data_IF_253172244486
#
_entry.id   IF_253172244486
#
_cell.length_a   1.000
_cell.length_b   1.000
_cell.length_c   1.000
_cell.angle_alpha   90.00
_cell.angle_beta   90.00
_cell.angle_gamma   90.00
#
_symmetry.space_group_name_H-M   'P 1'
#
loop_
_entity.id
_entity.type
_entity.pdbx_description
1 polymer ?
#
# COMPACT_ATOMS: atom_id res chain seq x y z
N UNK A 1 -1.06 -17.36 21.72
CA UNK A 1 -0.59 -18.98 21.31
C UNK A 1 0.19 -19.01 20.29
N UNK A 2 1.77 -19.31 20.67
CA UNK A 2 2.64 -19.59 19.50
C UNK A 2 2.32 -20.86 19.23
N UNK A 3 1.93 -21.01 17.64
CA UNK A 3 2.16 -22.01 16.30
C UNK A 3 3.34 -22.97 16.15
N UNK A 4 3.52 -23.23 16.34
CA UNK A 4 4.70 -24.50 16.10
C UNK A 4 6.26 -23.84 16.66
N UNK A 5 6.49 -23.00 17.83
CA UNK A 5 7.24 -22.19 18.47
C UNK A 5 8.13 -20.78 17.52
N UNK A 6 7.03 -20.96 16.75
CA UNK A 6 7.19 -19.15 15.97
C UNK A 6 6.81 -17.89 16.58
N UNK A 7 7.29 -17.50 17.37
CA UNK A 7 6.26 -16.31 17.24
C UNK A 7 6.21 -15.44 16.19
N UNK A 8 4.82 -15.33 16.21
CA UNK A 8 4.18 -14.84 14.58
C UNK A 8 3.80 -13.13 14.88
N UNK A 9 4.50 -12.44 14.18
CA UNK A 9 4.04 -11.27 14.44
C UNK A 9 2.65 -10.55 14.65
N UNK A 10 2.68 -10.24 16.16
CA UNK A 10 0.88 -10.36 16.44
C UNK A 10 0.22 -10.05 15.49
N UNK A 11 0.39 -8.52 14.57
CA UNK A 11 -0.23 -8.11 13.21
C UNK A 11 -1.02 -9.31 11.99
N UNK A 12 0.07 -10.06 11.70
CA UNK A 12 0.13 -11.02 11.15
C UNK A 12 -0.73 -12.51 11.46
N UNK A 13 -1.14 -13.12 12.47
CA UNK A 13 -2.44 -13.70 12.66
C UNK A 13 -3.83 -13.15 13.04
N UNK A 14 -4.09 -12.02 13.18
CA UNK A 14 -5.25 -10.92 13.69
C UNK A 14 -5.76 -10.58 11.86
N UNK A 15 -4.90 -10.21 11.22
CA UNK A 15 -5.25 -10.09 9.90
C UNK A 15 -5.31 -11.09 9.17
N UNK A 16 -4.59 -12.50 9.04
CA UNK A 16 -5.33 -13.58 8.51
C UNK A 16 -6.77 -13.59 9.35
N UNK A 17 -7.07 -14.34 10.93
CA UNK A 17 -8.25 -14.03 11.14
C UNK A 17 -9.34 -12.97 10.63
N UNK A 18 -9.41 -11.59 10.36
CA UNK A 18 -10.38 -11.42 10.41
C UNK A 18 -10.58 -11.26 8.78
N UNK A 19 -9.62 -11.07 7.85
CA UNK A 19 -9.75 -11.71 6.56
C UNK A 19 -10.20 -12.85 5.94
N UNK A 20 -9.69 -14.15 6.70
CA UNK A 20 -10.16 -15.52 6.06
C UNK A 20 -11.66 -15.74 5.76
N UNK A 21 -12.66 -15.23 6.27
CA UNK A 21 -13.59 -15.41 5.73
C UNK A 21 -14.02 -14.70 4.82
N UNK A 22 -13.27 -14.16 4.23
CA UNK A 22 -12.94 -12.98 2.79
C UNK A 22 -12.86 -13.52 2.20
N UNK A 23 -12.21 -14.98 1.95
CA UNK A 23 -11.62 -15.05 0.74
C UNK A 23 -12.79 -15.82 -0.24
N UNK A 24 -12.65 -16.22 -1.18
CA UNK A 24 -12.54 -16.91 -2.12
C UNK A 24 -14.27 -15.56 -3.24
N UNK A 25 -15.35 -16.38 -2.67
CA UNK A 25 -16.45 -15.40 -3.41
C UNK A 25 -16.86 -14.70 -2.56
N UNK A 26 -16.74 -14.44 -1.26
CA UNK A 26 -16.80 -13.38 -0.19
C UNK A 26 -15.98 -11.76 -0.35
N UNK A 27 -15.05 -12.33 -1.25
CA UNK A 27 -13.52 -10.83 -1.16
C UNK A 27 -14.37 -9.62 -1.66
N UNK A 28 -15.35 -9.89 -2.79
CA UNK A 28 -16.21 -8.90 -3.13
C UNK A 28 -16.88 -7.87 -2.29
N UNK A 29 -17.47 -8.20 -1.56
CA UNK A 29 -18.06 -7.56 0.01
C UNK A 29 -17.22 -6.21 0.16
N UNK A 30 -15.84 -6.68 0.84
CA UNK A 30 -14.80 -5.19 0.93
C UNK A 30 -14.31 -5.06 -0.32
N UNK A 31 -14.18 -5.26 -1.47
CA UNK A 31 -14.19 -4.62 -2.61
C UNK A 31 -15.22 -3.20 -2.62
N UNK A 32 -16.80 -4.00 -2.57
CA UNK A 32 -17.70 -3.37 -3.06
C UNK A 32 -17.91 -2.21 -1.63
N UNK A 33 -17.57 -2.60 -0.26
CA UNK A 33 -17.12 -1.19 0.71
C UNK A 33 -16.05 -0.34 0.34
N UNK A 34 -15.12 -0.83 -0.13
CA UNK A 34 -13.79 0.10 -0.42
C UNK A 34 -14.54 1.03 -1.63
N UNK A 35 -15.73 0.55 -2.49
CA UNK A 35 -16.16 1.84 -3.28
C UNK A 35 -17.43 1.80 -3.36
N UNK A 36 -17.53 1.97 -2.02
CA UNK A 36 -18.83 2.45 -1.34
C UNK A 36 -19.53 4.13 -2.26
N UNK A 37 -18.83 4.57 -2.85
CA UNK A 37 -19.36 6.44 -3.67
C UNK A 37 -18.75 5.69 -4.52
N UNK A 38 -18.59 4.71 -5.61
CA UNK A 38 -17.95 4.54 -7.12
C UNK A 38 -19.02 3.47 -7.49
N UNK A 39 -19.75 4.17 -8.80
CA UNK A 39 -20.82 3.52 -9.87
C UNK A 39 -20.16 1.69 -9.98
N UNK A 40 -18.99 1.72 -10.31
CA UNK A 40 -18.48 0.31 -10.36
C UNK A 40 -18.43 -0.34 -9.46
N UNK A 41 -19.17 -0.40 -8.44
CA UNK A 41 -19.43 -0.95 -6.67
C UNK A 41 -20.36 -2.30 -7.77
N UNK A 42 -21.44 -1.49 -8.54
CA UNK A 42 -22.63 -2.79 -8.40
C UNK A 42 -22.42 -3.27 -9.95
N UNK A 43 -21.17 -3.23 -10.37
CA UNK A 43 -20.77 -4.23 -11.43
C UNK A 43 -19.84 -5.09 -11.15
N UNK A 44 -19.15 -5.00 -10.32
CA UNK A 44 -18.22 -6.50 -9.20
C UNK A 44 -18.96 -7.55 -9.16
N UNK A 45 -19.00 -8.43 -9.47
CA UNK A 45 -19.44 -9.92 -8.98
C UNK A 45 -18.77 -10.81 -8.27
N UNK A 46 -19.40 -12.13 -7.67
CA UNK A 46 -18.50 -12.98 -6.86
C UNK A 46 -18.35 -13.16 -8.08
N UNK A 47 -16.28 -13.61 -7.52
CA UNK A 47 -15.52 -14.25 -8.15
C UNK A 47 -14.70 -13.33 -9.38
N UNK A 48 -15.30 -12.47 -8.73
CA UNK A 48 -14.11 -11.12 -9.87
C UNK A 48 -13.17 -10.87 -9.13
N UNK A 49 -13.37 -10.95 -7.47
CA UNK A 49 -12.26 -10.18 -6.75
C UNK A 49 -11.37 -11.42 -6.12
N UNK A 50 -10.06 -10.92 -6.01
CA UNK A 50 -9.04 -12.04 -5.87
C UNK A 50 -8.31 -11.12 -4.59
N UNK A 51 -8.68 -11.87 -3.35
CA UNK A 51 -7.74 -11.60 -1.98
C UNK A 51 -6.75 -12.07 -1.99
N UNK A 52 -5.65 -11.73 -1.45
CA UNK A 52 -4.01 -12.01 -1.08
C UNK A 52 -3.76 -11.38 0.20
N UNK A 53 -3.09 -11.66 1.35
CA UNK A 53 -2.50 -10.99 1.93
C UNK A 53 -0.94 -11.78 1.72
N UNK A 54 -0.53 -10.53 2.52
CA UNK A 54 1.14 -10.48 2.92
C UNK A 54 1.88 -10.39 1.55
N UNK A 55 1.33 -9.64 0.69
CA UNK A 55 1.67 -9.67 -0.58
C UNK A 55 3.42 -8.69 -0.94
N UNK A 56 3.86 -9.77 -1.89
CA UNK A 56 5.40 -8.97 -2.24
C UNK A 56 5.25 -9.19 -3.83
N UNK A 57 4.19 -8.33 -4.03
CA UNK A 57 4.05 -7.84 -5.84
C UNK A 57 5.49 -7.92 -6.49
N UNK A 58 6.14 -6.74 -6.11
CA UNK A 58 6.90 -6.02 -7.01
C UNK A 58 8.38 -7.38 -7.08
N UNK A 59 8.56 -7.75 -5.70
CA UNK A 59 9.24 -8.83 -5.53
C UNK A 59 9.28 -9.40 -6.62
N UNK A 60 7.72 -10.39 -6.67
CA UNK A 60 7.36 -11.52 -7.29
C UNK A 60 7.30 -11.40 -9.12
N UNK A 61 7.43 -9.90 -9.29
CA UNK A 61 6.84 -9.10 -10.75
C UNK A 61 8.83 -9.22 -11.04
N UNK A 62 9.48 -8.78 -10.51
CA UNK A 62 11.35 -8.72 -10.79
C UNK A 62 11.61 -10.34 -11.21
N UNK A 63 11.11 -10.77 -10.54
CA UNK A 63 11.68 -12.45 -10.57
C UNK A 63 11.46 -13.02 -11.81
N UNK A 64 10.30 -12.51 -12.76
CA UNK A 64 9.85 -12.76 -13.92
C UNK A 64 10.31 -11.58 -15.45
N UNK A 65 10.76 -11.20 -14.89
CA UNK A 65 11.70 -9.38 -15.61
C UNK A 65 12.72 -10.07 -15.90
N UNK A 66 12.61 -9.84 -17.56
CA UNK A 66 13.63 -10.36 -18.50
C UNK A 66 14.48 -9.51 -18.70
N UNK A 67 14.18 -8.32 -17.98
CA UNK A 67 15.57 -6.93 -17.98
C UNK A 67 17.06 -7.46 -16.60
N UNK A 68 17.74 -6.81 -17.18
CA UNK A 68 18.57 -6.55 -16.15
C UNK A 68 18.58 -5.90 -15.01
N UNK A 69 19.09 -6.09 -13.73
CA UNK A 69 19.01 -5.17 -12.40
C UNK A 69 19.30 -3.89 -12.98
N UNK A 70 20.29 -3.31 -13.81
CA UNK A 70 20.45 -1.82 -14.24
C UNK A 70 19.48 -1.13 -14.95
N UNK A 71 19.13 -1.93 -16.16
CA UNK A 71 17.53 -1.77 -16.49
C UNK A 71 16.16 -1.19 -15.86
N UNK A 72 16.28 -2.83 -14.74
CA UNK A 72 14.66 -2.20 -14.10
C UNK A 72 15.00 -0.69 -13.20
N UNK A 73 16.43 -0.45 -12.40
CA UNK A 73 16.55 0.25 -11.77
C UNK A 73 16.50 1.78 -12.52
N UNK A 74 16.81 1.67 -13.63
CA UNK A 74 16.58 2.48 -14.67
C UNK A 74 14.86 2.94 -14.73
N UNK A 75 14.07 2.20 -15.50
CA UNK A 75 13.32 1.88 -15.61
C UNK A 75 11.63 2.39 -14.05
N UNK A 76 12.53 2.07 -13.23
CA UNK A 76 11.16 2.14 -11.75
C UNK A 76 11.77 3.55 -11.20
N UNK A 77 13.18 3.93 -11.75
CA UNK A 77 13.21 5.50 -11.07
C UNK A 77 12.64 6.55 -12.15
N UNK A 78 12.89 6.24 -13.69
CA UNK A 78 11.65 6.68 -14.97
C UNK A 78 10.50 7.01 -14.65
N UNK A 79 10.02 5.97 -13.91
CA UNK A 79 8.62 5.37 -13.66
C UNK A 79 8.10 6.65 -12.32
N UNK A 80 9.01 6.06 -11.84
CA UNK A 80 8.80 7.32 -9.92
C UNK A 80 8.47 8.72 -10.36
N UNK A 81 10.29 9.05 -11.15
CA UNK A 81 10.22 10.80 -11.17
C UNK A 81 9.28 11.59 -12.13
N UNK A 82 8.38 10.75 -13.53
CA UNK A 82 7.44 10.74 -14.25
C UNK A 82 6.24 11.58 -13.30
N UNK A 83 6.22 10.00 -12.23
CA UNK A 83 4.46 10.12 -11.62
C UNK A 83 4.35 10.19 -10.30
N UNK A 84 5.21 10.51 -9.18
CA UNK A 84 5.53 10.90 -8.35
C UNK A 84 5.69 12.53 -7.43
N UNK A 85 6.35 13.42 -8.91
CA UNK A 85 6.87 14.45 -8.62
C UNK A 85 6.13 15.24 -7.29
N UNK A 86 5.00 15.38 -7.84
CA UNK A 86 3.93 15.63 -6.93
C UNK A 86 3.72 15.35 -5.24
N UNK A 87 4.01 13.94 -5.32
CA UNK A 87 3.76 13.17 -3.74
C UNK A 87 5.11 13.59 -3.31
N UNK A 88 6.48 13.53 -4.13
CA UNK A 88 7.65 14.70 -3.39
C UNK A 88 7.33 15.77 -2.95
N UNK A 89 6.43 16.50 -3.49
CA UNK A 89 6.60 18.17 -3.19
C UNK A 89 6.25 18.20 -1.97
N UNK A 90 4.72 17.22 -2.06
CA UNK A 90 3.82 17.32 -0.58
C UNK A 90 4.63 16.74 0.60
N UNK A 91 5.41 15.45 0.14
CA UNK A 91 6.16 15.38 1.13
C UNK A 91 6.99 16.39 2.04
N UNK A 92 7.73 17.36 1.15
CA UNK A 92 8.33 18.29 1.19
C UNK A 92 7.79 19.32 1.92
N UNK A 93 6.70 19.61 1.79
CA UNK A 93 5.83 20.43 2.53
C UNK A 93 5.14 20.13 3.63
N UNK A 94 5.16 18.56 4.02
CA UNK A 94 4.21 18.11 5.30
C UNK A 94 5.44 17.75 6.09
N UNK A 95 6.68 17.97 5.74
CA UNK A 95 8.04 18.19 6.79
C UNK A 95 7.92 19.59 7.27
N UNK A 96 7.77 20.42 6.16
CA UNK A 96 7.96 21.86 6.57
C UNK A 96 7.52 22.12 7.30
N UNK A 97 5.84 21.47 7.65
CA UNK A 97 4.97 22.07 8.35
C UNK A 97 4.71 21.12 9.67
N UNK A 98 5.89 19.87 9.65
CA UNK A 98 5.74 19.69 11.04
C UNK A 98 5.42 18.23 11.29
N UNK A 99 4.48 18.06 9.97
CA UNK A 99 3.44 16.57 10.33
C UNK A 99 4.66 15.42 10.04
N UNK A 100 5.69 15.68 9.19
CA UNK A 100 6.67 14.33 9.04
C UNK A 100 7.78 14.73 9.94
N UNK A 101 8.32 13.31 10.53
CA UNK A 101 9.68 13.54 11.13
C UNK A 101 10.53 14.58 9.62
N UNK A 102 11.64 15.07 10.46
CA UNK A 102 12.60 16.24 9.72
C UNK A 102 13.20 14.32 8.45
N UNK A 103 12.89 14.47 7.17
CA UNK A 103 13.48 13.72 6.47
C UNK A 103 15.42 14.07 6.11
N UNK A 104 15.70 12.78 5.80
CA UNK A 104 17.35 13.24 4.63
C UNK A 104 16.65 13.69 3.68
N UNK A 105 17.99 14.53 3.17
CA UNK A 105 17.51 15.26 1.72
C UNK A 105 17.68 14.48 0.74
N UNK A 106 17.49 12.71 0.65
CA UNK A 106 17.71 11.76 -0.57
C UNK A 106 16.16 10.96 0.00
N UNK A 107 15.50 11.05 1.25
CA UNK A 107 14.79 10.10 1.02
C UNK A 107 13.27 9.83 0.20
N UNK A 108 13.69 10.40 -0.62
CA UNK A 108 12.25 10.92 -2.16
C UNK A 108 12.76 11.26 -3.30
N UNK A 109 14.11 11.14 -3.63
CA UNK A 109 14.77 11.23 -5.37
C UNK A 109 15.24 10.14 -5.16
N UNK A 110 15.36 9.77 -6.84
CA UNK A 110 15.88 8.49 -7.54
C UNK A 110 17.10 9.17 -8.64
N UNK A 111 17.49 10.23 -8.55
CA UNK A 111 18.43 11.36 -9.38
C UNK A 111 19.69 10.18 -9.62
N UNK A 112 20.07 9.70 -8.94
CA UNK A 112 21.29 8.79 -8.87
C UNK A 112 21.69 7.89 -8.96
N UNK A 113 22.23 6.70 -9.26
CA UNK A 113 22.74 5.49 -9.46
C UNK A 113 22.73 4.72 -8.36
N UNK A 114 23.04 5.32 -7.63
CA UNK A 114 22.93 4.84 -5.62
C UNK A 114 21.56 5.06 -5.71
N UNK A 115 21.22 6.05 -5.10
CA UNK A 115 19.86 6.29 -5.62
C UNK A 115 18.63 4.96 -5.69
N UNK A 116 18.89 5.27 -7.53
CA UNK A 116 18.37 4.09 -8.21
C UNK A 116 18.03 2.85 -7.43
N UNK A 117 19.08 2.50 -7.28
CA UNK A 117 19.05 1.22 -6.62
C UNK A 117 18.48 1.25 -5.35
N UNK A 118 18.46 1.90 -4.21
CA UNK A 118 17.37 1.99 -3.27
C UNK A 118 15.95 1.94 -3.33
N UNK A 119 15.62 2.77 -4.41
CA UNK A 119 14.18 2.95 -4.53
C UNK A 119 14.14 1.00 -4.51
N UNK A 120 14.83 0.93 -5.74
CA UNK A 120 14.11 -0.48 -6.84
C UNK A 120 14.42 -1.80 -5.00
N UNK A 121 15.52 -1.48 -4.69
CA UNK A 121 15.51 -2.72 -3.26
C UNK A 121 14.34 -1.69 -2.25
N UNK A 122 14.11 -1.19 -2.19
CA UNK A 122 13.02 -0.73 -1.20
C UNK A 122 11.59 -1.28 -1.97
N UNK A 123 11.18 -1.27 -2.80
CA UNK A 123 10.06 -1.56 -3.68
C UNK A 123 9.98 -2.57 -3.83
N UNK A 124 11.19 -3.38 -4.22
CA UNK A 124 11.06 -5.23 -4.10
C UNK A 124 11.17 -5.96 -2.62
N UNK A 125 11.49 -4.77 -1.91
CA UNK A 125 11.10 -5.32 -0.01
C UNK A 125 9.73 -4.92 0.04
N UNK A 126 9.42 -4.52 -0.41
CA UNK A 126 7.48 -3.55 0.55
C UNK A 126 6.85 -5.15 0.41
N UNK A 127 6.02 -4.74 1.78
CA UNK A 127 5.26 -5.94 1.57
C UNK A 127 3.51 -5.15 1.88
N UNK A 128 2.69 -5.76 1.03
CA UNK A 128 1.27 -4.96 1.76
C UNK A 128 0.24 -5.84 2.68
N UNK A 129 -0.08 -6.10 3.21
CA UNK A 129 -0.96 -6.12 4.68
C UNK A 129 -1.96 -7.26 3.46
N UNK A 130 -2.71 -6.77 3.14
CA UNK A 130 -3.79 -6.89 2.44
C UNK A 130 -3.98 -6.80 0.87
N UNK A 131 -4.47 -6.90 0.15
CA UNK A 131 -4.42 -6.95 -1.67
C UNK A 131 -5.73 -7.18 -2.25
N UNK A 132 -6.62 -6.53 -2.34
CA UNK A 132 -7.35 -6.89 -3.44
C UNK A 132 -7.34 -6.65 -4.87
N UNK A 133 -7.56 -7.65 -5.74
CA UNK A 133 -7.46 -7.42 -7.54
C UNK A 133 -9.09 -7.29 -7.90
N UNK A 134 -9.16 -6.50 -8.28
CA UNK A 134 -10.64 -6.63 -9.23
C UNK A 134 -9.87 -6.31 -10.90
N UNK A 135 -10.94 -6.54 -12.32
CA UNK A 135 -11.04 -5.93 -13.58
C UNK A 135 -10.15 -4.64 -13.58
N UNK A 136 -10.56 -3.65 -12.39
CA UNK A 136 -10.96 -2.04 -12.72
C UNK A 136 -9.94 -1.36 -11.64
N UNK A 137 -9.57 -2.59 -10.42
CA UNK A 137 -8.88 -1.73 -9.28
C UNK A 137 -7.93 -2.63 -9.01
N UNK A 138 -6.83 -2.01 -8.40
CA UNK A 138 -5.52 -2.77 -7.29
C UNK A 138 -5.68 -2.17 -6.03
N UNK A 139 -6.84 -2.98 -5.03
CA UNK A 139 -7.13 -2.00 -3.92
C UNK A 139 -5.51 -2.70 -2.60
N UNK A 140 -5.06 -2.00 -1.94
CA UNK A 140 -4.04 -2.13 -0.81
C UNK A 140 -3.96 -1.56 0.29
N UNK A 141 -4.25 -2.34 0.99
CA UNK A 141 -4.38 -2.56 2.69
C UNK A 141 -3.26 -2.54 3.78
N UNK A 142 -3.13 -1.42 4.73
CA UNK A 142 -2.11 -1.69 5.53
C UNK A 142 -3.29 -2.62 6.60
N UNK A 143 -2.70 -3.24 7.64
CA UNK A 143 -3.64 -3.34 9.03
C UNK A 143 -2.40 -3.22 9.79
N UNK A 144 -2.94 -1.99 11.10
CA UNK A 144 -2.63 -1.88 12.26
C UNK A 144 -3.14 -1.84 13.43
N UNK A 145 -2.23 -2.54 14.44
CA UNK A 145 -2.53 -2.92 15.69
C UNK A 145 -2.46 -1.75 16.94
N UNK A 146 -0.95 -1.26 16.43
CA UNK A 146 -1.10 0.00 17.39
C UNK A 146 -0.78 1.35 16.87
N UNK A 147 -1.28 2.45 17.17
CA UNK A 147 -1.47 3.48 16.67
C UNK A 147 -0.08 4.18 15.88
N UNK A 148 0.77 3.54 15.66
CA UNK A 148 2.03 4.21 14.53
C UNK A 148 1.98 4.28 13.55
N UNK A 149 2.02 4.81 12.74
CA UNK A 149 2.33 4.94 11.55
C UNK A 149 3.87 5.46 11.27
N UNK A 150 5.05 4.57 11.97
CA UNK A 150 6.43 5.52 12.09
C UNK A 150 7.00 5.00 10.43
N UNK A 151 7.87 6.01 10.30
CA UNK A 151 8.53 6.22 9.04
C UNK A 151 10.18 6.19 9.12
N UNK A 152 10.73 5.19 8.80
CA UNK A 152 11.86 4.45 8.63
C UNK A 152 12.93 5.57 7.31
N UNK A 153 13.70 6.24 8.09
CA UNK A 153 14.23 7.46 7.34
C UNK A 153 15.72 7.00 6.65
N UNK A 154 15.83 5.36 6.65
CA UNK A 154 17.08 4.56 6.21
C UNK A 154 16.37 4.00 4.49
N UNK A 155 15.01 4.22 4.52
CA UNK A 155 14.79 4.13 3.04
C UNK A 155 14.49 5.32 2.53
N UNK A 156 14.31 4.97 0.90
CA UNK A 156 13.82 5.98 0.15
C UNK A 156 12.35 5.84 0.36
N UNK A 157 11.40 6.62 -0.12
CA UNK A 157 9.31 6.36 0.92
C UNK A 157 9.92 6.11 2.05
N UNK A 158 10.39 6.87 3.23
CA UNK A 158 10.18 6.12 4.33
C UNK A 158 9.14 6.15 4.84
N UNK A 159 8.28 6.73 4.33
CA UNK A 159 6.90 6.38 5.16
C UNK A 159 5.93 5.13 4.59
N UNK A 160 5.64 3.77 5.32
CA UNK A 160 5.15 2.83 4.58
C UNK A 160 3.94 2.93 3.76
N UNK A 161 2.94 3.63 3.83
CA UNK A 161 1.73 3.87 3.34
C UNK A 161 1.44 4.70 2.01
N UNK A 162 2.75 5.55 1.81
CA UNK A 162 3.08 6.19 0.45
C UNK A 162 3.85 5.27 -0.15
N UNK A 163 5.14 4.48 0.62
CA UNK A 163 5.81 3.07 -0.39
C UNK A 163 4.99 2.13 -0.81
N UNK A 164 3.93 1.92 -0.49
CA UNK A 164 2.73 0.46 -0.72
C UNK A 164 2.13 1.42 -1.59
N UNK A 165 1.84 2.25 -1.60
CA UNK A 165 1.29 3.40 -3.23
C UNK A 165 1.87 3.35 -4.16
N UNK A 166 3.02 3.89 -3.76
CA UNK A 166 3.84 4.31 -4.84
C UNK A 166 4.24 2.70 -5.55
N UNK A 167 4.64 1.90 -4.67
CA UNK A 167 5.51 0.43 -5.27
C UNK A 167 4.35 0.12 -6.24
N UNK A 168 2.92 -0.67 -5.98
CA UNK A 168 1.88 -0.76 -6.05
C UNK A 168 1.45 -0.24 -7.73
N UNK A 169 1.40 1.33 -7.40
CA UNK A 169 1.09 2.09 -9.09
C UNK A 169 2.44 1.92 -10.02
N UNK A 170 3.90 1.85 -9.79
CA UNK A 170 4.68 1.42 -10.61
C UNK A 170 4.56 -0.09 -11.17
N UNK A 171 4.27 -1.18 -10.12
CA UNK A 171 3.89 -2.25 -10.80
C UNK A 171 2.24 -2.62 -11.82
N UNK A 172 1.82 -1.66 -10.90
CA UNK A 172 0.49 -1.80 -12.35
C UNK A 172 0.91 -0.74 -13.61
N UNK A 173 1.63 -0.13 -13.80
CA UNK A 173 2.42 0.46 -15.04
C UNK A 173 3.39 -0.21 -15.41
N UNK A 174 4.14 -1.15 -14.69
CA UNK A 174 5.35 -2.23 -15.40
C UNK A 174 4.61 -3.14 -15.96
N UNK A 175 3.55 -3.61 -15.54
CA UNK A 175 2.48 -4.87 -16.17
C UNK A 175 1.93 -4.53 -17.08
N UNK A 176 1.54 -2.93 -17.34
CA UNK A 176 0.60 -2.66 -18.80
C UNK A 176 -0.37 -2.83 -18.19
N UNK A 177 -0.65 -2.53 -17.06
CA UNK A 177 -1.79 -2.58 -16.55
C UNK A 177 -2.83 -0.97 -16.37
N UNK A 178 -3.82 -1.11 -16.77
CA UNK A 178 -4.57 0.46 -16.41
C UNK A 178 -5.65 0.23 -14.69
N UNK A 179 -5.35 -0.49 -13.93
CA UNK A 179 -6.15 -0.50 -12.69
C UNK A 179 -5.61 0.81 -11.96
N UNK A 180 -6.66 1.45 -11.36
CA UNK A 180 -6.51 2.36 -10.32
C UNK A 180 -6.49 1.64 -9.14
N UNK A 181 -5.22 2.47 -8.11
CA UNK A 181 -4.79 1.40 -7.16
C UNK A 181 -5.57 3.17 -5.79
N UNK A 182 -6.61 1.90 -4.95
CA UNK A 182 -7.25 2.05 -4.12
C UNK A 182 -6.75 2.18 -2.86
N UNK A 183 -5.79 2.87 -1.75
CA UNK A 183 -5.40 2.73 -0.60
C UNK A 183 -6.79 2.64 0.19
N UNK A 184 -6.36 1.76 1.50
CA UNK A 184 -6.97 1.56 2.31
C UNK A 184 -5.97 1.06 3.86
N UNK A 185 -6.66 1.18 5.37
CA UNK A 185 -6.14 0.62 6.69
C UNK A 185 -7.33 0.20 7.01
N UNK A 186 -6.74 -0.88 8.53
CA UNK A 186 -7.98 -1.38 9.07
C UNK A 186 -6.64 -1.28 10.32
N UNK A 187 -7.49 -0.89 11.33
CA UNK A 187 -6.81 -1.17 12.81
C UNK A 187 -8.20 -0.85 14.09
N UNK A 188 -7.21 -0.85 15.20
CA UNK A 188 -8.46 -0.94 16.45
C UNK A 188 -9.60 0.05 16.41
N UNK A 189 -8.38 1.72 16.23
CA UNK A 189 -9.68 2.83 16.41
C UNK A 189 -9.91 3.36 15.02
N UNK A 190 -10.52 3.89 14.22
CA UNK A 190 -10.75 4.54 13.12
C UNK A 190 -10.24 6.15 13.68
N UNK A 191 -10.95 6.74 14.48
CA UNK A 191 -10.19 8.09 14.99
C UNK A 191 -8.76 8.43 14.91
N UNK A 192 -8.38 7.61 15.57
CA UNK A 192 -6.68 7.02 15.98
C UNK A 192 -6.11 6.90 14.45
N UNK A 193 -6.47 6.62 13.93
CA UNK A 193 -6.00 6.15 12.39
C UNK A 193 -6.29 7.58 11.94
N UNK A 194 -7.18 7.71 11.53
CA UNK A 194 -7.30 9.04 11.35
C UNK A 194 -7.24 10.37 11.45
N UNK A 195 -6.46 10.36 12.52
CA UNK A 195 -5.03 11.31 12.90
C UNK A 195 -4.29 11.04 12.41
N UNK A 196 -3.62 9.81 12.05
CA UNK A 196 -2.12 10.02 11.97
C UNK A 196 -1.93 10.66 10.47
N UNK A 197 -0.83 11.19 10.64
CA UNK A 197 -0.12 11.90 9.65
C UNK A 197 -0.33 11.36 8.10
N UNK A 198 0.13 10.38 8.42
CA UNK A 198 0.71 9.03 7.04
C UNK A 198 -0.53 8.97 6.20
N UNK A 199 -2.00 8.77 7.27
CA UNK A 199 -3.09 8.35 6.81
C UNK A 199 -3.71 10.15 6.03
N UNK A 200 -3.51 10.74 6.58
CA UNK A 200 -4.47 12.26 6.64
C UNK A 200 -3.27 12.54 5.25
N UNK A 201 -2.27 12.47 5.36
CA UNK A 201 -1.35 12.60 3.92
C UNK A 201 -2.15 11.43 2.44
N UNK A 202 -1.95 10.58 2.85
CA UNK A 202 -2.88 9.58 2.01
C UNK A 202 -4.39 9.88 1.48
N UNK A 203 -4.89 10.47 2.18
CA UNK A 203 -6.53 11.42 2.04
C UNK A 203 -6.14 12.34 1.12
N UNK A 204 -5.06 13.06 1.33
CA UNK A 204 -5.11 14.72 0.77
C UNK A 204 -4.42 14.53 -0.49
N UNK A 205 -3.40 13.56 -0.39
CA UNK A 205 -2.15 13.20 -2.00
C UNK A 205 -2.35 12.17 -2.26
N UNK A 206 -3.08 11.07 -1.86
CA UNK A 206 -3.11 9.33 -2.75
C UNK A 206 -4.16 8.88 -2.68
N UNK A 207 -5.41 9.71 -2.80
CA UNK A 207 -6.63 8.96 -3.74
C UNK A 207 -7.17 8.14 -2.18
N UNK A 208 -6.87 8.04 -1.47
CA UNK A 208 -6.89 7.45 0.31
C UNK A 208 -8.50 7.97 0.05
N UNK A 209 -9.62 7.23 0.70
CA UNK A 209 -11.15 8.18 0.74
C UNK A 209 -11.19 7.72 2.32
N UNK A 210 -11.70 8.96 3.10
CA UNK A 210 -11.63 9.08 4.85
C UNK A 210 -12.57 7.28 5.02
N UNK A 211 -13.60 7.32 4.10
CA UNK A 211 -14.61 5.91 4.68
C UNK A 211 -13.37 4.71 3.96
N UNK A 212 -12.31 4.90 3.74
CA UNK A 212 -11.48 3.62 3.65
C UNK A 212 -10.53 3.58 4.66
N UNK A 213 -10.71 4.11 5.76
CA UNK A 213 -10.09 4.08 7.07
C UNK A 213 -11.09 3.36 7.83
N UNK A 214 -11.02 1.96 8.16
CA UNK A 214 -11.38 1.12 8.67
C UNK A 214 -11.18 0.35 10.23
N UNK A 215 -12.35 -0.39 10.82
CA UNK A 215 -12.14 -0.94 11.96
C UNK A 215 -12.16 -2.32 11.85
N UNK A 216 -11.55 -3.29 12.62
CA UNK A 216 -11.98 -4.68 12.59
C UNK A 216 -13.32 -4.89 12.72
N UNK A 217 -13.68 -4.17 13.27
CA UNK A 217 -15.59 -4.51 13.43
C UNK A 217 -16.10 -4.17 12.22
N UNK A 218 -15.78 -3.06 11.37
CA UNK A 218 -15.93 -2.95 9.79
C UNK A 218 -15.67 -4.44 9.22
N UNK A 219 -14.42 -4.91 9.41
CA UNK A 219 -14.11 -5.97 8.64
C UNK A 219 -15.17 -7.21 8.65
N UNK A 220 -15.32 -6.89 9.91
CA UNK A 220 -15.98 -8.64 10.85
C UNK A 220 -17.70 -8.29 10.04
N UNK A 221 -18.53 -7.36 9.71
CA UNK A 221 -19.31 -6.88 9.25
C UNK A 221 -19.72 -7.39 8.03
N UNK A 222 -18.47 -7.77 7.44
CA UNK A 222 -18.81 -8.69 5.81
C UNK A 222 -18.45 -9.73 5.80
N UNK A 223 -18.84 -10.78 7.09
CA UNK A 223 -18.71 -12.20 6.94
C UNK A 223 -19.83 -12.60 6.55
#
# INVERSE_FOLDING_TARGET
MAILGITNRTENWKTAQHFAPLFGANSVRLARRLLAHDDQRTALRSGDVRLELFWCGMRDYMKRWPAQVREQENQIASIYESRFREVRQHVKESVEAGMFKKLTGDNYRASNDGQKRRLRNNLRHTEIDIVLESPKHLFIGEAKHESDFDGNSNFILTHQLIRQYVMARILVELSGGKREVVPFVVGDDSSVLNNSHQVQFMIKHCGMRKENVLTWSDIEALW
#
